data_IF_627531697054
#
_entry.id   IF_627531697054
#
_cell.length_a   1.000
_cell.length_b   1.000
_cell.length_c   1.000
_cell.angle_alpha   90.00
_cell.angle_beta   90.00
_cell.angle_gamma   90.00
#
_symmetry.space_group_name_H-M   'P 1'
#
loop_
_entity.id
_entity.type
_entity.pdbx_description
1 polymer ?
#
# COMPACT_ATOMS: atom_id res chain seq x y z
N UNK A 1 -8.46 -11.98 2.33
CA UNK A 1 -9.50 -11.40 1.10
C UNK A 1 -8.84 -11.40 -0.19
N UNK A 2 -8.05 -10.30 0.46
CA UNK A 2 -7.63 -9.46 -0.64
C UNK A 2 -7.02 -10.34 -2.29
N UNK A 3 -5.85 -11.26 -2.28
CA UNK A 3 -5.48 -12.51 -2.39
C UNK A 3 -6.61 -13.28 -3.26
N UNK A 4 -7.21 -13.38 -2.47
CA UNK A 4 -8.31 -14.18 -3.77
C UNK A 4 -9.26 -13.47 -4.72
N UNK A 5 -9.66 -12.18 -3.75
CA UNK A 5 -10.31 -11.32 -4.52
C UNK A 5 -9.37 -10.80 -6.17
N UNK A 6 -8.03 -10.45 -6.04
CA UNK A 6 -7.09 -9.94 -7.12
C UNK A 6 -6.99 -10.92 -8.18
N UNK A 7 -6.56 -12.33 -7.88
CA UNK A 7 -6.43 -13.39 -8.68
C UNK A 7 -8.09 -13.86 -9.30
N UNK A 8 -8.70 -13.77 -8.88
CA UNK A 8 -10.32 -13.91 -9.19
C UNK A 8 -10.78 -12.85 -10.51
N UNK A 9 -10.26 -11.83 -10.55
CA UNK A 9 -10.51 -10.89 -11.75
C UNK A 9 -9.03 -10.69 -13.02
N UNK A 10 -7.69 -10.79 -12.11
CA UNK A 10 -6.48 -11.16 -12.80
C UNK A 10 -5.87 -12.37 -12.64
N UNK A 11 -6.63 -13.26 -12.89
CA UNK A 11 -5.51 -14.85 -12.91
C UNK A 11 -4.13 -15.51 -13.17
N UNK A 12 -3.58 -14.90 -14.32
CA UNK A 12 -2.68 -14.41 -14.39
C UNK A 12 -1.74 -13.51 -13.82
N UNK A 13 -1.89 -12.65 -12.66
CA UNK A 13 -1.35 -11.71 -12.19
C UNK A 13 -0.27 -12.67 -10.96
N UNK A 14 1.29 -12.35 -11.26
CA UNK A 14 1.91 -12.54 -10.21
C UNK A 14 1.55 -11.54 -8.85
N UNK A 15 1.26 -12.52 -7.67
CA UNK A 15 1.04 -11.93 -6.63
C UNK A 15 2.03 -11.67 -5.78
N UNK A 16 2.07 -10.42 -5.11
CA UNK A 16 2.98 -10.25 -4.12
C UNK A 16 1.88 -10.13 -2.62
N UNK A 17 2.19 -10.81 -1.51
CA UNK A 17 1.67 -10.21 -0.03
C UNK A 17 2.82 -9.41 0.73
N UNK A 18 2.07 -7.82 1.14
CA UNK A 18 3.11 -7.41 1.44
C UNK A 18 2.58 -7.41 3.12
N UNK A 19 2.63 -7.32 3.86
CA UNK A 19 2.06 -7.38 5.06
C UNK A 19 2.83 -6.49 6.26
N UNK A 20 2.39 -5.62 7.25
CA UNK A 20 3.33 -4.64 8.13
C UNK A 20 3.51 -5.27 9.07
N UNK A 21 4.32 -5.40 9.93
CA UNK A 21 5.35 -5.62 11.14
C UNK A 21 4.26 -5.75 12.06
N UNK A 22 3.63 -4.90 12.23
CA UNK A 22 2.47 -4.42 13.28
C UNK A 22 1.74 -3.79 12.91
N UNK A 23 0.58 -3.36 13.70
CA UNK A 23 -0.47 -2.70 13.30
C UNK A 23 -0.39 -0.90 13.13
N UNK A 24 1.00 -0.41 13.29
CA UNK A 24 1.56 1.06 13.99
C UNK A 24 1.79 1.54 12.35
N UNK A 25 1.93 2.88 12.14
CA UNK A 25 1.89 3.49 10.66
C UNK A 25 3.38 3.50 10.62
N UNK A 26 4.37 3.61 11.48
CA UNK A 26 5.72 3.08 10.90
C UNK A 26 5.77 2.00 10.15
N UNK A 27 5.47 1.01 10.72
CA UNK A 27 5.47 -0.82 10.03
C UNK A 27 5.42 -0.91 8.69
N UNK A 28 3.78 -0.43 8.67
CA UNK A 28 3.36 0.11 7.34
C UNK A 28 3.72 1.00 6.41
N UNK A 29 4.05 2.10 6.75
CA UNK A 29 4.55 2.54 5.88
C UNK A 29 6.34 2.22 5.64
N UNK A 30 6.70 1.20 6.46
CA UNK A 30 8.02 0.50 5.84
C UNK A 30 7.95 -0.68 4.59
N UNK A 31 6.79 -1.41 4.75
CA UNK A 31 6.10 -1.96 4.03
C UNK A 31 5.56 -1.50 2.58
N UNK A 32 5.01 -0.36 2.87
CA UNK A 32 4.82 0.27 1.19
C UNK A 32 6.42 1.03 1.12
N UNK A 33 7.09 1.31 1.31
CA UNK A 33 8.04 2.02 1.26
C UNK A 33 8.68 0.90 0.85
N UNK A 34 9.31 -0.22 0.94
CA UNK A 34 9.88 -1.60 0.53
C UNK A 34 8.84 -2.14 -1.10
N UNK A 35 8.04 -2.01 -1.43
CA UNK A 35 7.13 -1.92 -2.53
C UNK A 35 7.82 -1.17 -3.29
N UNK A 36 7.54 0.09 -3.35
CA UNK A 36 8.06 1.25 -4.15
C UNK A 36 9.50 1.23 -4.31
N UNK A 37 10.65 0.97 -3.34
CA UNK A 37 11.93 1.15 -3.33
C UNK A 37 11.89 -0.11 -4.54
N UNK A 38 11.36 -0.81 -4.18
CA UNK A 38 11.89 -2.90 -4.70
C UNK A 38 11.14 -3.03 -6.09
N UNK A 39 10.22 -1.33 -6.40
CA UNK A 39 9.06 -2.15 -7.34
C UNK A 39 8.33 -3.28 -7.78
N UNK A 40 8.04 -3.52 -6.33
CA UNK A 40 7.91 -5.00 -5.92
C UNK A 40 6.08 -5.09 -6.83
N UNK A 41 5.56 -4.13 -7.14
CA UNK A 41 4.27 -4.23 -7.86
C UNK A 41 3.83 -3.36 -8.56
N UNK A 42 3.13 -3.05 -9.99
CA UNK A 42 2.80 -1.95 -10.48
C UNK A 42 1.16 -1.59 -10.13
N UNK A 43 0.10 -2.60 -9.42
CA UNK A 43 -0.94 -2.53 -8.49
C UNK A 43 -1.08 -2.70 -6.86
N UNK A 44 -1.35 -1.82 -6.52
CA UNK A 44 -1.39 -2.15 -4.79
C UNK A 44 -2.71 -2.16 -4.60
N UNK A 45 -3.43 -3.06 -4.25
CA UNK A 45 -4.61 -3.49 -3.50
C UNK A 45 -4.21 -3.35 -1.88
N UNK A 46 -5.13 -2.14 -0.86
CA UNK A 46 -5.19 -2.22 0.15
C UNK A 46 -6.19 -2.05 1.02
N UNK A 47 -6.71 -3.10 2.21
CA UNK A 47 -7.54 -2.73 3.03
C UNK A 47 -7.88 -2.60 4.54
N UNK A 48 -6.71 -1.54 4.43
CA UNK A 48 -6.75 -0.91 5.70
C UNK A 48 -7.15 1.06 5.86
N UNK A 49 -7.29 1.33 6.93
CA UNK A 49 -7.65 2.47 7.25
C UNK A 49 -7.62 2.85 8.74
N UNK A 50 -7.87 4.24 8.97
CA UNK A 50 -8.37 4.87 10.38
C UNK A 50 -9.21 6.46 9.95
N UNK A 51 -9.68 6.64 10.97
CA UNK A 51 -10.13 8.28 11.02
C UNK A 51 -8.98 9.30 10.64
N UNK A 52 -9.39 10.29 9.26
CA UNK A 52 -8.33 11.19 9.31
C UNK A 52 -7.83 11.87 10.43
N UNK A 53 -8.72 11.88 11.52
CA UNK A 53 -8.74 12.84 12.95
C UNK A 53 -7.94 12.12 13.74
N UNK A 54 -7.16 10.74 13.84
CA UNK A 54 -6.42 10.09 14.78
C UNK A 54 -5.03 10.30 13.99
N UNK A 55 -4.91 10.29 12.75
CA UNK A 55 -3.52 11.36 12.10
C UNK A 55 -2.85 11.92 11.98
N UNK A 56 -1.44 12.08 12.66
CA UNK A 56 -0.47 13.39 12.78
C UNK A 56 -0.16 13.74 11.77
N UNK A 57 -0.35 14.87 11.65
CA UNK A 57 0.12 16.12 10.17
C UNK A 57 1.61 15.18 9.63
N UNK A 58 2.61 14.83 10.64
CA UNK A 58 3.46 13.97 10.02
C UNK A 58 3.47 12.80 9.05
N UNK A 59 2.65 11.31 9.59
CA UNK A 59 1.84 10.85 9.21
C UNK A 59 1.34 10.69 7.71
N UNK A 60 0.38 11.43 7.68
CA UNK A 60 -0.13 12.01 6.38
C UNK A 60 0.53 12.29 5.52
N UNK A 61 1.31 12.96 6.04
CA UNK A 61 2.84 13.38 4.93
C UNK A 61 3.79 12.55 4.27
N UNK A 62 4.03 11.79 5.22
CA UNK A 62 4.68 10.48 4.83
C UNK A 62 4.32 9.38 3.88
N UNK A 63 2.59 9.29 4.14
CA UNK A 63 2.02 8.46 3.66
C UNK A 63 1.77 9.37 2.03
N UNK A 64 1.24 10.34 2.18
CA UNK A 64 1.31 10.69 0.68
C UNK A 64 2.63 11.13 0.33
N UNK A 65 4.01 11.33 0.68
CA UNK A 65 5.04 11.04 0.31
C UNK A 65 5.03 9.86 -0.46
N UNK A 66 4.86 8.63 -0.39
CA UNK A 66 5.16 7.46 -0.47
C UNK A 66 4.41 7.37 -1.85
N UNK A 67 3.31 7.65 -1.51
CA UNK A 67 2.22 7.56 -2.37
C UNK A 67 2.44 7.94 -3.93
N UNK A 68 3.18 9.37 -3.75
CA UNK A 68 3.19 10.17 -4.79
C UNK A 68 4.66 9.68 -5.26
N UNK A 69 5.86 9.22 -4.58
CA UNK A 69 6.45 8.31 -5.66
C UNK A 69 6.67 7.25 -5.82
N UNK A 70 5.47 6.55 -5.43
CA UNK A 70 4.99 5.18 -6.14
C UNK A 70 4.35 5.38 -7.68
N UNK A 71 3.89 6.76 -7.69
CA UNK A 71 2.98 7.48 -8.96
C UNK A 71 4.04 7.81 -10.02
N UNK A 72 5.08 8.58 -9.10
CA UNK A 72 6.69 8.66 -10.40
C UNK A 72 7.14 7.19 -10.86
N UNK A 73 6.77 6.44 -10.03
CA UNK A 73 7.21 4.86 -10.43
C UNK A 73 6.29 3.73 -11.04
N UNK A 74 5.68 4.70 -11.53
CA UNK A 74 4.16 3.85 -12.44
C UNK A 74 3.26 3.07 -11.52
N UNK A 75 2.91 2.87 -9.81
CA UNK A 75 2.89 2.13 -9.09
C UNK A 75 1.42 2.71 -8.84
N UNK A 76 0.27 2.17 -9.54
CA UNK A 76 -1.08 2.75 -8.64
C UNK A 76 -1.30 2.23 -6.84
N UNK A 77 -1.94 2.93 -5.98
CA UNK A 77 -2.40 2.62 -5.39
C UNK A 77 -3.98 2.59 -5.56
N UNK A 78 -4.74 1.34 -4.64
CA UNK A 78 -6.39 1.69 -4.63
C UNK A 78 -6.48 0.99 -2.68
N UNK A 79 -7.99 1.55 -2.90
CA UNK A 79 -8.18 1.33 -1.40
C UNK A 79 -8.96 1.18 -0.85
N UNK A 80 -9.47 0.39 0.17
CA UNK A 80 -11.02 0.11 0.44
C UNK A 80 -11.51 1.30 1.05
N UNK A 81 -13.30 1.98 0.50
CA UNK A 81 -13.94 2.97 1.33
C UNK A 81 -14.49 2.44 2.49
#
# INVERSE_FOLDING_TARGET
>A
LDVEAVHAVAPDANIVYAGAASCYDDDLLDSLGKIVDGRLADIVSNSWGDLESNETTASAAAYDQVFQRGAVEGIGFYFSS
#
